data_IF_252646795058
#
_entry.id   IF_252646795058
#
_cell.length_a   1.000
_cell.length_b   1.000
_cell.length_c   1.000
_cell.angle_alpha   90.00
_cell.angle_beta   90.00
_cell.angle_gamma   90.00
#
_symmetry.space_group_name_H-M   'P 1'
#
loop_
_entity.id
_entity.type
_entity.pdbx_description
1 polymer ?
#
# COMPACT_ATOMS: atom_id res chain seq x y z
N UNK A 1 12.38 -11.07 14.68
CA UNK A 1 12.97 -10.51 13.13
C UNK A 1 11.89 -10.89 12.09
N UNK A 2 11.62 -10.14 11.61
CA UNK A 2 10.48 -9.61 10.15
C UNK A 2 11.56 -11.12 9.40
N UNK A 3 10.23 -11.67 8.72
CA UNK A 3 10.78 -12.33 7.82
C UNK A 3 10.67 -11.42 6.55
N UNK A 4 11.57 -11.53 5.71
CA UNK A 4 12.20 -11.13 4.27
C UNK A 4 11.18 -12.07 3.22
N UNK A 5 10.06 -10.85 2.65
CA UNK A 5 9.23 -11.02 1.38
C UNK A 5 9.85 -10.89 0.54
N UNK A 6 9.52 -11.61 -0.58
CA UNK A 6 10.41 -10.91 -2.38
C UNK A 6 9.54 -10.17 -2.91
N UNK A 7 9.86 -9.47 -3.44
CA UNK A 7 9.39 -8.39 -4.12
C UNK A 7 7.98 -8.65 -4.79
N UNK A 8 8.19 -9.75 -5.56
CA UNK A 8 7.18 -10.62 -6.70
C UNK A 8 6.15 -10.83 -5.77
N UNK A 9 6.43 -11.65 -4.16
CA UNK A 9 5.68 -12.40 -3.58
C UNK A 9 4.58 -11.58 -2.90
N UNK A 10 5.30 -10.20 -2.87
CA UNK A 10 4.49 -9.08 -2.03
C UNK A 10 3.68 -8.57 -3.33
N UNK A 11 3.81 -8.91 -4.44
CA UNK A 11 2.87 -8.23 -5.33
C UNK A 11 2.19 -9.14 -5.29
N UNK A 12 2.16 -10.53 -5.18
CA UNK A 12 0.99 -11.32 -5.43
C UNK A 12 0.02 -11.16 -4.33
N UNK A 13 0.59 -11.18 -3.18
CA UNK A 13 0.23 -10.72 -2.04
C UNK A 13 -1.41 -9.60 -2.38
N UNK A 14 -0.09 -8.39 -3.05
CA UNK A 14 -1.39 -7.47 -2.85
C UNK A 14 -2.69 -7.74 -3.75
N UNK A 15 -2.02 -8.26 -4.74
CA UNK A 15 -3.27 -8.61 -6.25
C UNK A 15 -4.16 -9.40 -5.25
N UNK A 16 -3.78 -10.75 -4.32
CA UNK A 16 -5.00 -11.43 -4.01
C UNK A 16 -5.78 -10.75 -2.99
N UNK A 17 -5.39 -9.85 -2.19
CA UNK A 17 -5.72 -8.85 -1.15
C UNK A 17 -7.24 -7.96 -1.25
N UNK A 18 -6.61 -7.71 -2.93
CA UNK A 18 -7.14 -6.24 -3.59
C UNK A 18 -8.60 -7.45 -4.45
N UNK A 19 -7.88 -8.41 -4.53
CA UNK A 19 -9.23 -8.90 -5.11
C UNK A 19 -10.19 -9.51 -4.31
N UNK A 20 -9.49 -9.86 -3.12
CA UNK A 20 -10.65 -10.66 -2.11
C UNK A 20 -11.60 -9.14 -1.68
N UNK A 21 -10.81 -8.32 -1.74
CA UNK A 21 -11.61 -7.19 -0.95
C UNK A 21 -12.40 -6.54 -2.15
N UNK A 22 -11.91 -6.35 -3.80
CA UNK A 22 -13.10 -6.75 -4.19
C UNK A 22 -14.48 -7.82 -4.60
N UNK A 23 -13.88 -8.76 -4.22
CA UNK A 23 -15.49 -10.11 -4.36
C UNK A 23 -16.17 -9.56 -2.97
N UNK A 24 -15.28 -9.33 -2.02
CA UNK A 24 -16.09 -9.20 -0.74
C UNK A 24 -17.18 -8.06 -0.99
N UNK A 25 -17.29 -7.37 -1.78
CA UNK A 25 -17.69 -6.04 -2.46
C UNK A 25 -18.81 -6.46 -3.29
N UNK A 26 -18.50 -7.51 -3.88
CA UNK A 26 -19.31 -7.52 -4.60
C UNK A 26 -19.68 -7.69 -6.25
N UNK A 27 -18.01 -7.12 -6.50
CA UNK A 27 -18.15 -6.36 -7.60
C UNK A 27 -17.37 -7.11 -8.33
N UNK A 28 -17.29 -6.51 -9.54
CA UNK A 28 -16.96 -7.84 -11.18
C UNK A 28 -16.01 -6.84 -11.18
N UNK A 29 -14.58 -7.51 -11.77
CA UNK A 29 -13.53 -6.21 -12.62
C UNK A 29 -13.88 -5.73 -13.45
N UNK A 30 -14.65 -5.60 -14.24
CA UNK A 30 -15.66 -4.25 -14.74
C UNK A 30 -16.27 -3.21 -14.21
N UNK A 31 -16.68 -3.64 -12.93
CA UNK A 31 -17.57 -2.49 -12.50
C UNK A 31 -16.51 -2.21 -11.29
N UNK A 32 -15.48 -2.97 -10.65
CA UNK A 32 -14.51 -2.01 -10.04
C UNK A 32 -13.55 -1.48 -11.26
N UNK A 33 -13.23 -1.73 -12.54
CA UNK A 33 -12.21 -0.87 -13.50
C UNK A 33 -13.13 0.50 -13.59
N UNK A 34 -14.78 0.71 -13.50
CA UNK A 34 -15.54 1.53 -13.41
C UNK A 34 -15.28 2.76 -12.37
N UNK A 35 -15.45 1.92 -11.32
CA UNK A 35 -15.69 3.26 -10.20
C UNK A 35 -14.28 3.41 -9.87
N UNK A 36 -13.18 3.03 -10.46
CA UNK A 36 -11.90 3.37 -10.17
C UNK A 36 -11.31 3.91 -10.75
N UNK A 37 -11.58 4.45 -12.12
CA UNK A 37 -10.77 4.74 -13.16
C UNK A 37 -9.78 3.94 -14.19
N UNK A 38 -9.73 2.88 -13.48
CA UNK A 38 -8.48 1.98 -14.21
C UNK A 38 -8.86 0.93 -15.38
N UNK A 39 -8.03 0.85 -15.89
CA UNK A 39 -8.50 0.04 -16.99
C UNK A 39 -8.37 -1.25 -17.25
N UNK A 40 -9.87 -1.86 -17.35
CA UNK A 40 -9.90 -3.28 -17.48
C UNK A 40 -8.74 -3.85 -17.88
N UNK A 41 -8.30 -4.27 -18.73
CA UNK A 41 -7.08 -4.91 -18.93
C UNK A 41 -5.88 -4.96 -17.79
N UNK A 42 -5.95 -3.43 -17.44
CA UNK A 42 -4.96 -3.00 -16.11
C UNK A 42 -4.99 -3.79 -15.28
N UNK A 43 -6.49 -3.94 -15.18
CA UNK A 43 -6.83 -4.63 -13.66
C UNK A 43 -6.82 -5.95 -13.93
N UNK A 44 -6.97 -6.58 -14.93
CA UNK A 44 -7.22 -7.78 -14.83
C UNK A 44 -5.59 -8.77 -14.85
N UNK A 45 -4.47 -7.34 -15.61
CA UNK A 45 -3.25 -7.97 -15.32
C UNK A 45 -2.75 -7.93 -14.18
N UNK A 46 -3.49 -6.84 -13.22
CA UNK A 46 -2.71 -6.88 -11.88
C UNK A 46 -3.37 -8.38 -10.87
N UNK A 47 -4.26 -8.38 -11.10
CA UNK A 47 -5.27 -9.39 -10.48
C UNK A 47 -4.82 -10.72 -10.46
N UNK A 48 -4.09 -11.00 -12.00
CA UNK A 48 -3.24 -12.54 -12.79
C UNK A 48 -1.54 -12.16 -12.53
N UNK A 49 -1.12 -11.27 -12.04
CA UNK A 49 -0.07 -11.08 -12.54
C UNK A 49 0.60 -10.27 -11.47
N UNK A 50 0.04 -9.42 -10.82
CA UNK A 50 0.26 -8.48 -9.36
C UNK A 50 1.07 -7.31 -10.32
N UNK A 51 0.91 -7.56 -11.34
CA UNK A 51 2.06 -5.87 -12.23
C UNK A 51 0.85 -4.60 -12.16
N UNK A 52 1.30 -3.92 -11.85
CA UNK A 52 0.96 -2.23 -11.80
C UNK A 52 1.21 -1.00 -11.92
N UNK A 53 0.97 -0.12 -12.05
CA UNK A 53 1.74 1.19 -11.86
C UNK A 53 1.14 1.29 -10.11
N UNK A 54 1.90 2.56 -9.46
CA UNK A 54 1.10 2.68 -8.32
C UNK A 54 0.42 3.96 -8.71
N UNK A 55 0.53 4.37 -9.39
CA UNK A 55 -1.40 5.74 -9.36
C UNK A 55 -2.15 4.56 -9.53
N UNK A 56 -2.09 2.84 -10.65
CA UNK A 56 -3.31 2.37 -10.99
C UNK A 56 -4.00 2.09 -9.80
N UNK A 57 -2.73 1.04 -8.67
CA UNK A 57 -3.05 0.22 -7.65
C UNK A 57 -3.67 1.17 -6.52
N UNK A 58 -3.30 2.50 -5.81
CA UNK A 58 -4.20 3.51 -5.53
C UNK A 58 -5.70 3.64 -5.88
N UNK A 59 -5.93 4.02 -6.90
CA UNK A 59 -6.92 4.49 -7.64
C UNK A 59 -7.54 3.01 -7.23
N UNK A 60 -7.34 1.29 -7.34
CA UNK A 60 -8.13 0.40 -6.91
C UNK A 60 -8.42 0.76 -5.00
N UNK A 61 -7.40 1.14 -4.35
CA UNK A 61 -7.34 1.15 -3.55
C UNK A 61 -8.60 1.93 -3.13
N UNK A 62 -8.56 2.89 -3.01
CA UNK A 62 -9.07 3.99 -3.09
C UNK A 62 -10.60 3.71 -3.49
N UNK A 63 -11.14 3.16 -4.87
CA UNK A 63 -12.56 2.91 -5.16
C UNK A 63 -12.81 1.48 -3.83
N UNK A 64 -12.05 0.73 -3.24
CA UNK A 64 -12.13 -0.16 -2.16
C UNK A 64 -12.68 -0.02 -1.25
N UNK A 65 -12.04 0.88 -0.83
CA UNK A 65 -11.98 2.10 0.20
C UNK A 65 -10.56 1.22 1.28
N UNK A 66 -9.95 1.31 0.98
CA UNK A 66 -8.49 0.79 1.51
C UNK A 66 -7.21 1.66 1.34
N UNK A 67 -7.44 3.21 0.52
CA UNK A 67 -6.32 3.74 0.36
C UNK A 67 -5.56 4.32 1.85
N UNK A 68 -6.34 4.87 2.78
CA UNK A 68 -5.66 5.48 3.87
C UNK A 68 -5.32 4.42 4.38
N UNK A 69 -5.61 3.25 4.76
CA UNK A 69 -4.87 2.49 5.48
C UNK A 69 -3.41 2.03 4.54
N UNK A 70 -3.36 2.17 3.25
CA UNK A 70 -2.24 1.85 2.99
C UNK A 70 -1.06 2.95 3.02
N UNK A 71 -1.57 4.37 3.06
CA UNK A 71 -0.99 5.36 3.13
C UNK A 71 -0.35 5.23 4.95
N UNK A 72 -1.21 5.55 5.82
CA UNK A 72 -1.09 5.06 7.32
C UNK A 72 0.44 3.47 7.75
N UNK A 73 -0.06 2.54 6.91
CA UNK A 73 0.66 1.66 7.11
C UNK A 73 2.46 2.20 6.43
N UNK A 74 2.64 3.34 6.04
CA UNK A 74 3.89 3.01 5.12
C UNK A 74 4.83 4.79 5.71
N UNK A 75 3.38 5.42 7.14
CA UNK A 75 4.31 5.70 7.80
C UNK A 75 5.17 5.30 8.83
N UNK A 76 5.84 6.22 9.56
CA UNK A 76 7.37 5.44 9.99
C UNK A 76 6.81 5.53 11.76
N UNK A 77 7.17 3.90 11.97
CA UNK A 77 6.54 3.37 13.35
C UNK A 77 7.21 4.47 14.27
N UNK A 78 6.66 5.10 15.47
CA UNK A 78 7.13 5.32 16.38
C UNK A 78 6.88 4.43 17.72
N UNK A 79 7.97 4.54 18.58
CA UNK A 79 7.41 3.30 19.36
C UNK A 79 6.79 3.93 20.84
N UNK A 80 5.69 3.17 21.01
CA UNK A 80 5.18 4.13 21.96
C UNK A 80 5.97 4.11 23.35
N UNK A 81 6.62 3.27 23.74
CA UNK A 81 6.73 3.20 24.98
C UNK A 81 8.15 4.37 25.17
N UNK A 82 8.65 5.02 24.20
CA UNK A 82 9.39 6.47 24.29
C UNK A 82 9.27 7.62 23.92
N UNK A 83 7.44 7.99 24.95
CA UNK A 83 7.23 8.81 24.87
C UNK A 83 8.16 10.48 25.81
N UNK A 84 8.60 9.31 26.52
CA UNK A 84 9.43 10.68 27.18
C UNK A 84 10.34 10.88 26.44
N UNK A 85 10.97 9.93 26.06
CA UNK A 85 12.49 10.04 24.71
C UNK A 85 12.25 10.71 23.10
N UNK A 86 10.62 10.64 23.07
CA UNK A 86 10.14 11.27 22.00
C UNK A 86 9.78 12.85 22.17
N UNK A 87 9.65 13.33 23.15
CA UNK A 87 9.59 14.36 23.48
C UNK A 87 10.99 15.14 23.46
N UNK A 88 11.62 14.20 23.65
CA UNK A 88 13.52 15.04 24.03
C UNK A 88 13.72 15.07 22.29
N UNK A 89 13.57 13.51 21.95
CA UNK A 89 14.09 13.96 20.66
C UNK A 89 13.18 14.85 19.43
N UNK A 90 12.40 15.27 19.81
CA UNK A 90 11.58 16.39 19.11
C UNK A 90 12.42 17.59 19.10
N UNK A 91 13.56 17.72 19.75
CA UNK A 91 14.61 19.18 20.03
C UNK A 91 15.42 18.45 19.03
N UNK A 92 15.68 17.70 18.40
CA UNK A 92 16.65 17.56 17.70
C UNK A 92 16.59 16.84 16.12
N UNK A 93 17.10 16.81 15.30
CA UNK A 93 17.03 16.80 13.77
C UNK A 93 16.69 15.27 13.57
N UNK A 94 16.24 14.33 13.07
CA UNK A 94 15.73 13.60 13.57
C UNK A 94 16.42 12.40 11.68
N UNK A 95 16.47 12.86 10.88
CA UNK A 95 16.44 12.69 9.66
C UNK A 95 17.15 13.37 9.06
N UNK A 96 18.21 13.36 8.20
CA UNK A 96 18.57 13.90 6.96
C UNK A 96 17.82 14.46 6.05
N UNK A 97 18.18 15.80 5.59
CA UNK A 97 17.26 16.18 4.72
C UNK A 97 17.57 15.50 3.08
N UNK A 98 18.66 14.72 2.96
CA UNK A 98 19.04 14.02 2.10
C UNK A 98 19.13 12.63 2.67
N UNK A 99 19.05 11.40 1.95
CA UNK A 99 19.40 10.14 2.41
C UNK A 99 20.48 10.18 2.37
N UNK A 100 21.06 9.08 3.21
CA UNK A 100 22.53 8.48 3.33
C UNK A 100 22.79 7.70 2.01
N UNK A 101 23.78 7.69 1.91
CA UNK A 101 24.68 7.22 0.72
C UNK A 101 25.07 5.75 1.51
N UNK A 102 25.02 4.70 0.77
CA UNK A 102 24.95 3.48 1.60
C UNK A 102 25.27 2.20 0.95
#
# INVERSE_FOLDING_TARGET
MAALIAVSKAQAKLAEHLRAQRLALGLTQAGLAERSGVRLPTLRKFEQKGLISLESFLKLSMALGSLEKFVAASERATPKFSSIDEVLEDKKPTLPKRGWRK
#
